data_IF_003138561945
#
_entry.id   IF_003138561945
#
_cell.length_a   1.000
_cell.length_b   1.000
_cell.length_c   1.000
_cell.angle_alpha   90.00
_cell.angle_beta   90.00
_cell.angle_gamma   90.00
#
_symmetry.space_group_name_H-M   'P 1'
#
loop_
_entity.id
_entity.type
_entity.pdbx_description
1 polymer ?
#
# COMPACT_ATOMS: atom_id res chain seq x y z
N UNK A 1 -30.63 -32.14 -30.58
CA UNK A 1 -29.81 -31.31 -30.47
C UNK A 1 -30.61 -29.87 -29.95
N UNK A 2 -30.89 -29.81 -28.48
CA UNK A 2 -31.65 -28.97 -28.30
C UNK A 2 -30.49 -27.65 -27.88
N UNK A 3 -30.96 -26.71 -28.69
CA UNK A 3 -30.41 -25.30 -28.22
C UNK A 3 -31.51 -24.56 -27.06
N UNK A 4 -31.20 -24.99 -25.99
CA UNK A 4 -30.85 -23.83 -24.87
C UNK A 4 -31.15 -22.29 -24.67
N UNK A 5 -31.93 -21.95 -25.04
CA UNK A 5 -31.72 -20.04 -25.12
C UNK A 5 -32.22 -19.96 -23.89
N UNK A 6 -31.03 -19.30 -23.23
CA UNK A 6 -31.46 -19.49 -21.32
C UNK A 6 -31.27 -17.79 -21.34
N UNK A 7 -32.28 -16.83 -21.99
CA UNK A 7 -32.79 -15.50 -21.78
C UNK A 7 -34.29 -15.78 -21.71
N UNK A 8 -35.05 -16.17 -20.57
CA UNK A 8 -36.18 -15.63 -20.45
C UNK A 8 -36.64 -14.11 -20.34
N UNK A 9 -37.26 -13.37 -21.09
CA UNK A 9 -37.52 -12.17 -21.17
C UNK A 9 -37.80 -11.16 -19.63
N UNK A 10 -37.67 -10.33 -19.51
CA UNK A 10 -37.58 -9.65 -18.15
C UNK A 10 -38.45 -9.14 -18.34
N UNK A 11 -39.63 -8.99 -17.15
CA UNK A 11 -41.06 -8.45 -16.70
C UNK A 11 -40.92 -9.34 -15.45
N UNK A 12 -40.58 -8.73 -14.34
CA UNK A 12 -41.26 -8.43 -13.01
C UNK A 12 -40.41 -7.71 -11.84
N UNK A 13 -40.18 -6.44 -12.17
CA UNK A 13 -40.01 -5.75 -10.72
C UNK A 13 -40.21 -6.59 -9.08
N UNK A 14 -39.40 -7.07 -8.94
CA UNK A 14 -39.10 -7.62 -7.20
C UNK A 14 -37.61 -6.87 -7.27
N UNK A 15 -38.17 -5.81 -6.70
CA UNK A 15 -36.80 -5.04 -6.16
C UNK A 15 -36.69 -5.97 -4.88
N UNK A 16 -35.37 -7.33 -4.82
CA UNK A 16 -34.52 -8.04 -3.58
C UNK A 16 -33.69 -6.62 -3.38
N UNK A 17 -34.76 -5.96 -2.28
CA UNK A 17 -33.89 -5.14 -1.23
C UNK A 17 -32.35 -6.32 -0.67
N UNK A 18 -31.51 -6.23 -1.18
CA UNK A 18 -30.40 -7.04 -0.51
C UNK A 18 -30.18 -6.27 0.73
N UNK A 19 -31.00 -6.77 2.17
CA UNK A 19 -30.47 -6.10 3.45
C UNK A 19 -29.13 -5.99 3.93
N UNK A 20 -28.35 -5.42 3.58
CA UNK A 20 -27.00 -5.49 3.83
C UNK A 20 -27.38 -5.38 5.80
N UNK A 21 -26.46 -6.70 6.07
CA UNK A 21 -27.14 -6.91 7.41
C UNK A 21 -25.77 -6.14 7.59
N UNK A 22 -26.33 -4.55 8.29
CA UNK A 22 -25.67 -4.04 9.30
C UNK A 22 -25.06 -4.85 10.86
N UNK A 23 -24.70 -5.71 10.80
CA UNK A 23 -23.70 -6.44 11.42
C UNK A 23 -22.64 -5.40 11.72
N UNK A 24 -22.98 -4.41 12.82
CA UNK A 24 -22.27 -3.98 13.51
C UNK A 24 -21.56 -5.10 14.66
N UNK A 25 -20.47 -5.99 13.73
CA UNK A 25 -20.18 -6.24 15.06
C UNK A 25 -19.72 -5.42 15.58
N UNK A 26 -20.17 -5.50 16.80
CA UNK A 26 -19.28 -4.68 17.95
C UNK A 26 -18.00 -4.81 17.54
N UNK A 27 -17.09 -3.92 17.23
CA UNK A 27 -15.56 -3.90 17.29
C UNK A 27 -15.27 -4.16 18.62
N UNK A 28 -14.79 -5.13 19.15
CA UNK A 28 -14.61 -5.44 21.22
C UNK A 28 -13.62 -4.73 20.64
N UNK A 29 -13.26 -3.88 21.41
CA UNK A 29 -11.94 -3.16 21.17
C UNK A 29 -10.90 -4.12 22.35
N UNK A 30 -10.14 -4.79 21.43
CA UNK A 30 -9.58 -6.04 22.08
C UNK A 30 -8.22 -5.05 22.64
N UNK A 31 -8.07 -5.12 24.18
CA UNK A 31 -7.26 -4.70 25.14
C UNK A 31 -5.86 -4.81 24.39
N UNK A 32 -5.06 -4.02 24.16
CA UNK A 32 -3.69 -4.63 23.80
C UNK A 32 -2.71 -4.50 24.98
N UNK A 33 -2.52 -5.46 25.84
CA UNK A 33 -1.29 -5.43 27.15
C UNK A 33 -0.20 -6.16 26.67
N UNK A 34 0.89 -4.96 26.79
CA UNK A 34 2.36 -4.29 26.41
C UNK A 34 3.09 -4.42 27.68
N UNK A 35 3.90 -5.97 27.48
CA UNK A 35 4.18 -5.81 28.70
C UNK A 35 6.20 -6.05 27.91
N UNK A 36 7.01 -5.14 28.71
CA UNK A 36 8.56 -5.21 28.28
C UNK A 36 9.10 -5.14 29.46
N UNK A 37 10.35 -6.52 29.05
CA UNK A 37 11.12 -7.32 30.03
C UNK A 37 12.66 -6.31 29.59
N UNK A 38 13.61 -6.36 30.66
CA UNK A 38 15.17 -5.27 30.78
C UNK A 38 15.71 -6.23 29.72
N UNK A 39 16.40 -5.49 28.85
CA UNK A 39 17.18 -6.08 28.07
C UNK A 39 18.53 -6.12 28.74
N UNK A 40 19.69 -6.57 29.03
CA UNK A 40 20.80 -6.56 29.11
C UNK A 40 21.68 -6.25 28.43
N UNK A 41 22.48 -5.10 27.73
CA UNK A 41 23.32 -5.03 27.01
C UNK A 41 25.27 -5.02 27.37
N UNK A 42 25.55 -6.08 26.53
CA UNK A 42 27.04 -6.14 26.94
C UNK A 42 27.75 -5.51 26.11
N UNK A 43 28.69 -4.86 26.14
CA UNK A 43 29.68 -3.79 25.40
C UNK A 43 30.49 -5.11 24.59
N UNK A 44 30.30 -5.07 23.38
CA UNK A 44 30.97 -6.20 22.21
C UNK A 44 31.60 -4.93 21.00
N UNK A 45 32.70 -4.89 21.43
CA UNK A 45 33.57 -3.74 20.03
C UNK A 45 34.07 -3.90 18.99
N UNK A 46 33.73 -5.11 18.72
CA UNK A 46 33.83 -6.12 17.32
C UNK A 46 32.88 -6.25 16.70
N UNK A 47 31.63 -6.73 17.17
CA UNK A 47 30.18 -6.53 16.94
C UNK A 47 29.99 -5.16 16.36
N UNK A 48 30.03 -3.85 17.29
CA UNK A 48 29.78 -2.74 17.13
C UNK A 48 30.83 -2.41 15.78
N UNK A 49 31.58 -2.37 15.85
CA UNK A 49 33.02 -2.17 14.11
C UNK A 49 32.42 -3.05 13.14
N UNK A 50 31.74 -4.13 13.35
CA UNK A 50 31.55 -5.23 12.43
C UNK A 50 30.04 -4.42 11.60
N UNK A 51 29.37 -3.86 12.49
CA UNK A 51 27.97 -3.38 12.05
C UNK A 51 27.94 -2.14 11.26
N UNK A 52 29.25 -1.36 12.11
CA UNK A 52 29.42 0.33 11.42
C UNK A 52 30.31 0.02 9.89
N UNK A 53 30.60 -1.07 9.66
CA UNK A 53 31.31 -1.73 8.61
C UNK A 53 30.99 -1.90 8.03
N UNK A 54 29.36 -1.94 7.70
CA UNK A 54 28.42 -2.12 7.12
C UNK A 54 28.45 -4.24 6.36
N UNK A 55 29.25 -4.58 7.43
CA UNK A 55 29.34 -6.32 6.94
C UNK A 55 28.48 -7.23 6.91
N UNK A 56 27.08 -6.60 7.58
CA UNK A 56 26.04 -7.29 7.40
C UNK A 56 25.26 -7.13 5.87
N UNK A 57 25.52 -6.18 5.45
CA UNK A 57 24.83 -5.49 4.35
C UNK A 57 25.74 -6.21 2.90
N UNK A 58 25.04 -6.53 2.06
CA UNK A 58 24.81 -7.12 0.49
C UNK A 58 24.45 -5.88 -0.34
N UNK A 59 24.90 -5.79 -1.58
CA UNK A 59 24.91 -5.17 -2.60
C UNK A 59 23.10 -6.11 -3.40
N UNK A 60 22.35 -4.58 -3.38
CA UNK A 60 21.25 -5.21 -4.10
C UNK A 60 21.34 -5.07 -5.42
N UNK A 61 21.12 -6.28 -6.12
CA UNK A 61 21.15 -6.50 -7.57
C UNK A 61 22.31 -6.15 -8.70
N UNK A 62 23.20 -6.71 -7.21
CA UNK A 62 24.84 -6.26 -7.99
C UNK A 62 24.92 -4.85 -8.06
N UNK A 63 24.29 -3.59 -7.84
CA UNK A 63 24.75 -2.59 -7.42
C UNK A 63 25.18 -2.26 -5.85
N UNK A 64 26.45 -1.83 -6.09
CA UNK A 64 27.05 -1.49 -4.92
C UNK A 64 26.81 0.05 -4.25
N UNK A 65 25.75 0.94 -4.65
CA UNK A 65 25.30 2.09 -4.31
C UNK A 65 24.42 1.79 -3.39
N UNK A 66 23.81 0.65 -3.89
CA UNK A 66 22.39 -0.02 -2.89
C UNK A 66 22.69 -0.65 -1.66
N UNK A 67 22.91 -0.62 -0.77
CA UNK A 67 23.51 -1.66 -0.09
C UNK A 67 22.31 -1.77 1.18
N UNK A 68 21.63 -3.29 1.23
CA UNK A 68 20.51 -3.66 1.67
C UNK A 68 21.23 -4.94 2.82
N UNK A 69 20.19 -4.89 3.86
CA UNK A 69 20.41 -5.99 4.89
C UNK A 69 20.78 -7.44 4.28
N UNK A 70 21.40 -8.43 5.04
CA UNK A 70 20.88 -10.04 4.29
C UNK A 70 19.54 -10.36 4.38
N UNK A 71 18.86 -9.87 5.55
CA UNK A 71 17.58 -10.69 5.52
C UNK A 71 16.49 -9.64 5.10
N UNK A 72 16.73 -8.36 4.39
CA UNK A 72 15.80 -7.51 3.86
C UNK A 72 15.08 -8.49 2.57
N UNK A 73 13.94 -8.09 2.97
CA UNK A 73 12.59 -8.83 1.72
C UNK A 73 13.07 -8.54 0.48
N UNK A 74 13.78 -7.71 -0.27
CA UNK A 74 14.01 -6.60 -1.40
C UNK A 74 14.77 -7.93 -2.02
N UNK A 75 15.43 -8.59 -1.32
CA UNK A 75 16.65 -9.58 -1.76
C UNK A 75 16.05 -10.93 -2.94
N UNK A 76 14.81 -10.94 -2.12
CA UNK A 76 14.15 -11.74 -2.56
C UNK A 76 13.40 -11.50 -4.03
N UNK A 77 13.55 -10.47 -4.29
CA UNK A 77 12.93 -9.70 -5.84
C UNK A 77 13.96 -10.46 -6.90
N UNK A 78 14.22 -11.15 -7.54
CA UNK A 78 15.10 -11.57 -8.31
C UNK A 78 15.22 -10.97 -9.46
N UNK A 79 13.90 -10.41 -10.17
CA UNK A 79 13.62 -9.94 -10.98
C UNK A 79 12.47 -8.53 -11.18
N UNK A 80 13.25 -7.18 -10.74
CA UNK A 80 12.26 -6.28 -11.00
C UNK A 80 11.61 -5.39 -11.72
N UNK A 81 11.91 -6.02 -13.02
CA UNK A 81 11.71 -5.45 -14.66
C UNK A 81 9.80 -5.86 -14.48
N UNK A 82 9.45 -7.09 -13.57
CA UNK A 82 8.28 -7.18 -13.69
C UNK A 82 7.27 -6.46 -13.01
N UNK A 83 7.78 -5.06 -11.89
CA UNK A 83 7.06 -4.76 -10.97
C UNK A 83 7.89 -3.08 -11.19
N UNK A 84 8.84 -3.22 -12.55
CA UNK A 84 9.10 -1.39 -13.08
C UNK A 84 7.93 -0.69 -13.58
N UNK A 85 8.14 0.38 -12.84
CA UNK A 85 6.69 1.30 -12.99
C UNK A 85 6.07 1.56 -14.52
N UNK A 86 7.33 1.96 -15.61
CA UNK A 86 6.88 2.40 -16.96
C UNK A 86 6.67 0.54 -17.71
N UNK A 87 7.42 -0.62 -17.18
CA UNK A 87 6.21 -1.69 -17.34
C UNK A 87 5.13 -2.19 -17.01
N UNK A 88 4.32 -1.61 -15.52
CA UNK A 88 3.10 -1.89 -15.27
C UNK A 88 1.88 -0.70 -15.90
N UNK A 89 3.04 0.37 -15.92
CA UNK A 89 2.26 1.50 -16.91
C UNK A 89 1.62 0.69 -18.09
N UNK A 90 2.57 0.39 -18.81
CA UNK A 90 2.37 -0.45 -19.94
C UNK A 90 1.41 -1.36 -20.17
N UNK A 91 1.34 -2.14 -18.91
CA UNK A 91 0.84 -3.62 -18.66
C UNK A 91 -0.88 -3.09 -18.56
N UNK A 92 -0.89 -1.27 -17.58
CA UNK A 92 -1.99 -0.84 -17.37
C UNK A 92 -2.52 -0.36 -18.37
N UNK A 93 -1.93 -0.42 -19.22
CA UNK A 93 -2.53 0.49 -20.74
C UNK A 93 -2.47 -0.52 -21.89
N UNK A 94 -2.14 -1.87 -21.56
CA UNK A 94 -2.52 -3.23 -22.71
C UNK A 94 -3.39 -4.14 -22.25
N UNK A 95 -3.94 -3.43 -21.20
CA UNK A 95 -5.33 -4.32 -20.62
C UNK A 95 -5.28 -5.87 -19.72
N UNK A 96 -3.95 -5.68 -19.49
CA UNK A 96 -3.14 -7.30 -18.40
C UNK A 96 -3.21 -6.85 -17.10
N UNK A 97 -3.85 -6.03 -16.56
CA UNK A 97 -3.93 -6.00 -14.89
C UNK A 97 -5.26 -5.65 -14.77
N UNK A 98 -6.19 -5.86 -13.64
CA UNK A 98 -7.15 -5.75 -13.48
C UNK A 98 -7.48 -4.15 -13.38
N UNK A 99 -8.23 -3.50 -14.35
CA UNK A 99 -8.70 -2.45 -14.20
C UNK A 99 -9.66 -1.68 -13.46
N UNK A 100 -9.55 -0.43 -12.38
CA UNK A 100 -10.46 0.51 -12.11
C UNK A 100 -11.54 0.59 -12.88
N UNK A 101 -12.54 -0.27 -12.45
CA UNK A 101 -14.00 0.48 -13.34
C UNK A 101 -14.31 2.41 -13.21
N UNK A 102 -14.37 3.11 -13.99
CA UNK A 102 -14.54 4.21 -13.70
C UNK A 102 -15.20 4.63 -12.68
N UNK A 103 -15.82 3.83 -11.76
CA UNK A 103 -16.43 4.08 -10.67
C UNK A 103 -15.31 4.63 -9.49
N UNK A 104 -14.52 3.07 -9.54
CA UNK A 104 -13.34 2.95 -8.80
C UNK A 104 -12.36 3.64 -8.95
N UNK A 105 -11.97 4.41 -10.25
CA UNK A 105 -11.26 5.23 -10.64
C UNK A 105 -11.63 6.73 -9.93
N UNK A 106 -12.68 7.17 -9.91
CA UNK A 106 -13.44 7.85 -9.67
C UNK A 106 -12.99 7.95 -7.49
N UNK A 107 -13.70 6.69 -7.15
CA UNK A 107 -13.47 7.11 -5.93
C UNK A 107 -11.80 7.10 -5.12
N UNK A 108 -10.95 6.22 -5.84
CA UNK A 108 -9.26 6.29 -5.76
C UNK A 108 -9.21 7.87 -5.91
N UNK A 109 -9.42 8.79 -6.96
CA UNK A 109 -8.72 9.94 -7.20
C UNK A 109 -10.12 10.91 -6.11
N UNK A 110 -10.95 10.32 -5.49
CA UNK A 110 -11.20 11.13 -4.19
C UNK A 110 -10.43 11.30 -2.77
N UNK A 111 -10.02 9.89 -3.16
CA UNK A 111 -9.46 9.60 -1.88
C UNK A 111 -7.77 10.36 -1.87
N UNK A 112 -7.62 9.92 -3.37
CA UNK A 112 -6.45 10.31 -3.56
C UNK A 112 -6.23 12.35 -3.04
N UNK A 113 -7.14 13.03 -3.30
CA UNK A 113 -7.24 14.63 -2.91
C UNK A 113 -7.52 14.50 -1.27
N UNK A 114 -7.84 13.57 -0.77
CA UNK A 114 -8.03 13.57 1.00
C UNK A 114 -6.50 13.41 1.32
N UNK A 115 -6.46 12.54 1.03
CA UNK A 115 -4.97 11.94 1.09
C UNK A 115 -3.71 12.95 0.85
N UNK A 116 -3.34 13.39 -0.27
CA UNK A 116 -2.62 14.44 -0.54
C UNK A 116 -3.38 15.83 0.34
N UNK A 117 -4.22 15.75 0.75
CA UNK A 117 -4.82 17.32 1.26
C UNK A 117 -3.81 17.80 2.21
N UNK A 118 -3.31 17.15 2.81
CA UNK A 118 -2.58 17.78 4.11
C UNK A 118 -1.10 18.60 3.53
N UNK A 119 -0.54 18.11 2.84
CA UNK A 119 0.63 18.71 1.70
C UNK A 119 0.44 19.76 1.36
N UNK A 120 -1.03 20.39 1.11
CA UNK A 120 -0.95 21.56 0.46
C UNK A 120 -1.20 22.32 1.60
N UNK A 121 -2.05 21.81 2.68
CA UNK A 121 -2.50 22.78 4.30
C UNK A 121 -1.48 23.19 4.67
N UNK A 122 -0.49 22.46 4.62
CA UNK A 122 0.96 22.87 5.30
C UNK A 122 1.79 23.95 4.78
N UNK A 123 1.56 24.13 3.39
CA UNK A 123 1.99 25.57 2.51
C UNK A 123 0.83 26.52 2.67
N UNK A 124 0.36 26.50 3.13
CA UNK A 124 -1.18 27.44 3.56
C UNK A 124 -0.66 27.89 5.15
N UNK A 125 -0.37 27.17 5.86
CA UNK A 125 -0.16 27.77 7.30
C UNK A 125 0.89 28.54 7.30
N UNK A 126 2.26 27.85 6.22
CA UNK A 126 3.70 28.47 6.49
C UNK A 126 3.67 29.93 5.89
N UNK A 127 2.65 29.72 4.65
CA UNK A 127 1.88 31.48 3.74
C UNK A 127 1.98 32.32 4.76
N UNK A 128 0.81 31.96 5.95
CA UNK A 128 0.33 32.36 6.98
C UNK A 128 1.36 32.88 7.82
N UNK A 129 1.87 31.75 8.40
CA UNK A 129 3.18 32.45 9.03
C UNK A 129 4.08 33.22 8.11
N UNK A 130 4.51 33.11 7.47
CA UNK A 130 5.50 34.20 6.40
C UNK A 130 4.77 35.74 6.40
N UNK A 131 3.83 35.92 6.76
CA UNK A 131 3.04 37.29 6.69
C UNK A 131 2.39 37.74 5.47
N UNK A 132 2.22 36.56 4.72
CA UNK A 132 2.18 36.73 2.97
C UNK A 132 0.83 36.96 2.47
N UNK A 133 -0.20 36.92 3.54
CA UNK A 133 -1.83 37.05 3.26
C UNK A 133 -1.98 38.02 4.64
N UNK A 134 -2.59 39.01 4.68
CA UNK A 134 -3.80 39.91 5.23
C UNK A 134 -4.55 39.57 5.89
#
# INVERSE_FOLDING_TARGET
MSNINLFPELDNEQEQEHEYNNGHDEFKEEELIVFGYSCKLFRDDFSAKAIDRGQSLIPWNGDENVMIDRYDCRGHLSDLKLWDSDLLRQRQSNNELHFLSEEERRIEEECDKERYLALYKDMEKEALQQGKIK
#
